data_IF_764190460948
#
_entry.id   IF_764190460948
#
_cell.length_a   1.000
_cell.length_b   1.000
_cell.length_c   1.000
_cell.angle_alpha   90.00
_cell.angle_beta   90.00
_cell.angle_gamma   90.00
#
_symmetry.space_group_name_H-M   'P 1'
#
loop_
_entity.id
_entity.type
_entity.pdbx_description
1 polymer ?
#
# COMPACT_ATOMS: atom_id res chain seq x y z
N UNK A 1 32.80 4.13 -3.09
CA UNK A 1 31.20 4.77 -3.48
C UNK A 1 31.01 5.90 -2.85
N UNK A 2 30.57 7.02 -3.47
CA UNK A 2 29.98 8.07 -3.23
C UNK A 2 28.67 8.44 -2.50
N UNK A 3 28.77 9.20 -1.43
CA UNK A 3 27.67 9.33 -0.59
C UNK A 3 27.26 11.20 -0.57
N UNK A 4 26.08 11.21 -0.62
CA UNK A 4 25.82 12.49 -0.47
C UNK A 4 24.71 12.48 -0.07
N UNK A 5 24.87 13.94 1.41
CA UNK A 5 23.55 14.31 2.03
C UNK A 5 23.68 15.60 1.84
N UNK A 6 22.77 15.82 1.54
CA UNK A 6 21.92 17.84 0.74
C UNK A 6 22.96 18.07 -0.36
N UNK A 7 24.01 18.94 -0.18
CA UNK A 7 24.31 19.50 -1.29
C UNK A 7 25.93 18.95 -0.90
N UNK A 8 26.00 18.05 0.38
CA UNK A 8 27.56 17.89 0.39
C UNK A 8 28.30 16.24 0.17
N UNK A 9 29.05 16.25 -0.94
CA UNK A 9 29.28 14.56 -1.32
C UNK A 9 30.77 13.99 -0.85
N UNK A 10 30.62 13.07 -0.83
CA UNK A 10 31.86 12.38 -0.03
C UNK A 10 32.11 11.07 -0.36
N UNK A 11 33.53 10.49 -0.25
CA UNK A 11 33.78 9.26 -0.89
C UNK A 11 33.83 8.34 0.57
N UNK A 12 33.46 7.21 0.20
CA UNK A 12 33.08 6.20 1.42
C UNK A 12 33.57 4.76 0.60
N UNK A 13 35.21 3.76 1.12
CA UNK A 13 35.71 3.39 1.00
C UNK A 13 34.73 2.19 1.46
N UNK A 14 33.62 1.39 1.62
CA UNK A 14 33.05 0.50 1.67
C UNK A 14 32.55 -0.31 0.56
N UNK A 15 33.49 -1.60 0.53
CA UNK A 15 32.84 -2.83 -0.72
C UNK A 15 31.93 -3.16 -0.05
N UNK A 16 31.86 -3.67 0.73
CA UNK A 16 30.22 -4.74 1.42
C UNK A 16 29.09 -3.52 1.10
N UNK A 17 29.18 -2.23 1.92
CA UNK A 17 28.13 -1.69 1.03
C UNK A 17 28.01 -1.32 -0.90
N UNK A 18 29.22 -0.80 -1.12
CA UNK A 18 29.10 -0.40 -2.66
C UNK A 18 28.40 -2.11 -3.28
N UNK A 19 29.17 -3.19 -2.83
CA UNK A 19 28.02 -4.43 -3.46
C UNK A 19 26.28 -4.70 -3.51
N UNK A 20 26.26 -4.53 -1.98
CA UNK A 20 24.71 -4.10 -1.67
C UNK A 20 23.85 -3.46 -2.33
N UNK A 21 24.17 -1.96 -2.68
CA UNK A 21 24.30 -0.97 -3.36
C UNK A 21 23.87 -1.97 -4.65
N UNK A 22 24.56 -2.33 -5.43
CA UNK A 22 24.81 -3.45 -6.87
C UNK A 22 23.92 -3.74 -7.00
N UNK A 23 23.88 -5.24 -6.16
CA UNK A 23 22.93 -6.07 -6.08
C UNK A 23 21.51 -5.38 -5.76
N UNK A 24 21.34 -4.69 -4.92
CA UNK A 24 20.00 -4.60 -4.90
C UNK A 24 19.30 -3.65 -6.34
N UNK A 25 20.08 -2.88 -7.27
CA UNK A 25 19.68 -2.68 -8.05
C UNK A 25 19.36 -3.50 -9.13
N UNK A 26 20.43 -4.18 -9.63
CA UNK A 26 20.02 -5.43 -10.54
C UNK A 26 19.14 -6.09 -9.93
N UNK A 27 18.47 -6.65 -9.00
CA UNK A 27 17.42 -7.31 -8.85
C UNK A 27 16.00 -6.33 -8.38
N UNK A 28 15.86 -4.86 -8.02
CA UNK A 28 14.99 -4.35 -8.54
C UNK A 28 14.71 -4.05 -9.73
N UNK A 29 15.56 -4.19 -10.67
CA UNK A 29 15.55 -3.67 -12.17
C UNK A 29 14.51 -5.32 -12.80
N UNK A 30 15.43 -6.48 -12.48
CA UNK A 30 14.75 -7.84 -13.02
C UNK A 30 13.39 -8.10 -12.01
N UNK A 31 12.86 -7.47 -10.50
CA UNK A 31 11.99 -7.42 -10.23
C UNK A 31 11.14 -6.60 -10.89
N UNK A 32 11.17 -5.32 -11.32
CA UNK A 32 10.68 -4.40 -12.07
C UNK A 32 9.74 -4.90 -13.41
N UNK A 33 10.82 -5.44 -14.56
CA UNK A 33 10.86 -6.40 -15.77
C UNK A 33 9.79 -7.34 -15.42
N UNK A 34 9.59 -7.98 -14.40
CA UNK A 34 8.73 -8.69 -14.22
C UNK A 34 7.18 -8.83 -13.78
N UNK A 35 7.31 -7.74 -12.97
CA UNK A 35 5.68 -6.85 -12.54
C UNK A 35 5.29 -6.60 -14.21
N UNK A 36 5.92 -5.86 -14.86
CA UNK A 36 5.97 -5.47 -16.02
C UNK A 36 5.05 -5.94 -16.65
N UNK A 37 5.93 -7.51 -17.24
CA UNK A 37 5.02 -8.83 -17.56
C UNK A 37 3.84 -9.62 -17.30
N UNK A 38 3.72 -9.19 -15.30
CA UNK A 38 2.68 -9.86 -14.68
C UNK A 38 1.46 -9.37 -14.88
N UNK A 39 1.36 -7.94 -15.42
CA UNK A 39 0.47 -6.83 -15.74
C UNK A 39 -0.21 -7.21 -16.59
N UNK A 40 0.65 -7.63 -17.63
CA UNK A 40 -0.23 -8.34 -19.15
C UNK A 40 -0.96 -9.44 -18.53
N UNK A 41 -0.36 -10.49 -17.76
CA UNK A 41 -1.09 -11.54 -18.08
C UNK A 41 -1.97 -11.72 -16.74
N UNK A 42 -2.01 -10.33 -15.38
CA UNK A 42 -3.33 -10.06 -15.12
C UNK A 42 -4.70 -9.10 -15.38
N UNK A 43 -4.32 -8.70 -16.65
CA UNK A 43 -5.17 -8.21 -17.10
C UNK A 43 -6.27 -9.04 -18.05
N UNK A 44 -5.17 -9.57 -19.05
CA UNK A 44 -6.04 -10.94 -19.20
C UNK A 44 -7.39 -11.99 -18.11
N UNK A 45 -6.66 -12.77 -17.16
CA UNK A 45 -7.12 -13.55 -16.56
C UNK A 45 -8.71 -12.36 -15.87
N UNK A 46 -8.63 -11.12 -15.23
CA UNK A 46 -9.24 -10.62 -14.99
C UNK A 46 -10.92 -10.13 -16.21
N UNK A 47 -9.94 -9.97 -17.37
CA UNK A 47 -11.20 -10.06 -18.50
C UNK A 47 -12.01 -10.76 -18.45
N UNK A 48 -11.25 -12.40 -18.31
CA UNK A 48 -11.97 -13.23 -18.85
C UNK A 48 -12.35 -13.47 -17.34
N UNK A 49 -12.07 -13.45 -16.36
CA UNK A 49 -12.85 -13.64 -14.92
C UNK A 49 -14.41 -12.74 -15.04
N UNK A 50 -14.04 -11.73 -15.40
CA UNK A 50 -15.32 -10.59 -15.58
C UNK A 50 -16.48 -11.71 -16.31
N UNK A 51 -15.96 -11.91 -17.47
CA UNK A 51 -16.64 -12.45 -18.73
C UNK A 51 -17.27 -13.76 -17.85
N UNK A 52 -16.40 -14.34 -17.36
CA UNK A 52 -16.88 -15.84 -16.77
C UNK A 52 -18.49 -15.55 -15.40
N UNK A 53 -18.16 -14.42 -14.91
CA UNK A 53 -19.06 -14.17 -13.86
C UNK A 53 -20.14 -13.40 -14.41
N UNK A 54 -20.49 -12.50 -15.68
CA UNK A 54 -20.93 -11.83 -16.11
C UNK A 54 -22.84 -12.48 -15.88
N UNK A 55 -22.87 -13.62 -15.76
CA UNK A 55 -24.12 -14.35 -15.07
C UNK A 55 -24.24 -14.87 -14.17
N UNK A 56 -23.31 -14.61 -13.14
CA UNK A 56 -23.41 -14.52 -11.45
C UNK A 56 -23.20 -14.28 -10.28
N UNK A 57 -23.58 -13.36 -9.50
CA UNK A 57 -23.37 -12.73 -8.51
C UNK A 57 -22.59 -13.10 -7.84
N UNK A 58 -21.48 -14.29 -7.51
CA UNK A 58 -20.21 -14.41 -7.36
C UNK A 58 -19.32 -13.23 -7.33
N UNK A 59 -18.57 -12.84 -5.99
CA UNK A 59 -17.81 -11.63 -6.44
C UNK A 59 -16.32 -12.45 -6.57
N UNK A 60 -16.14 -13.81 -6.28
CA UNK A 60 -14.98 -14.54 -7.00
C UNK A 60 -14.61 -15.84 -7.24
N UNK A 61 -13.28 -15.90 -8.02
CA UNK A 61 -13.83 -16.76 -8.37
C UNK A 61 -11.78 -17.76 -8.34
N UNK A 62 -12.44 -19.38 -9.05
CA UNK A 62 -10.67 -19.76 -9.05
C UNK A 62 -10.27 -20.36 -10.13
N UNK A 63 -9.51 -20.29 -10.94
CA UNK A 63 -8.65 -20.62 -12.20
C UNK A 63 -8.11 -21.08 -11.76
N UNK A 64 -7.98 -22.69 -12.47
CA UNK A 64 -6.84 -23.86 -12.28
C UNK A 64 -6.23 -24.61 -13.49
N UNK A 65 -4.96 -24.73 -13.56
CA UNK A 65 -4.43 -25.03 -14.68
C UNK A 65 -3.23 -26.55 -13.84
N UNK A 66 -4.02 -27.40 -14.13
CA UNK A 66 -3.46 -28.61 -13.46
C UNK A 66 -2.96 -28.50 -12.11
N UNK A 67 -1.80 -28.72 -11.18
CA UNK A 67 -1.70 -28.02 -9.82
C UNK A 67 -1.56 -26.52 -9.85
N UNK A 68 -1.36 -25.94 -10.87
CA UNK A 68 -1.45 -24.40 -10.71
C UNK A 68 -2.62 -23.56 -10.48
N UNK A 69 -2.69 -22.49 -9.54
CA UNK A 69 -4.40 -21.83 -9.52
C UNK A 69 -3.99 -21.10 -9.27
N UNK A 70 -4.87 -19.38 -9.44
CA UNK A 70 -4.98 -18.67 -9.20
C UNK A 70 -6.84 -17.85 -9.29
N UNK A 71 -6.66 -17.29 -7.73
CA UNK A 71 -7.65 -16.84 -7.09
C UNK A 71 -8.02 -15.21 -7.73
N UNK A 72 -9.23 -15.28 -7.97
CA UNK A 72 -10.00 -13.53 -8.54
C UNK A 72 -10.75 -13.19 -7.40
N UNK A 73 -10.45 -12.00 -7.00
CA UNK A 73 -11.52 -11.28 -6.14
C UNK A 73 -11.82 -9.94 -7.02
N UNK A 74 -13.17 -9.70 -7.26
CA UNK A 74 -13.89 -8.31 -7.34
C UNK A 74 -14.49 -8.22 -5.91
N UNK A 75 -13.56 -6.79 -5.62
CA UNK A 75 -14.16 -6.24 -4.39
C UNK A 75 -14.16 -4.51 -4.60
N UNK A 76 -15.52 -3.97 -4.13
CA UNK A 76 -16.04 -2.59 -4.33
C UNK A 76 -15.64 -1.62 -2.92
N UNK A 77 -14.15 -0.56 -3.26
CA UNK A 77 -14.16 0.65 -2.18
C UNK A 77 -15.30 1.31 -2.43
N UNK A 78 -16.28 1.00 -1.41
CA UNK A 78 -17.91 1.55 -0.94
C UNK A 78 -17.44 2.51 -0.01
N UNK A 79 -17.74 4.32 -0.54
CA UNK A 79 -17.77 5.40 0.69
C UNK A 79 -18.58 5.85 0.78
N UNK A 80 -19.03 6.25 1.88
CA UNK A 80 -20.29 7.47 1.87
C UNK A 80 -20.31 8.47 1.75
N UNK A 81 -20.60 9.30 0.45
CA UNK A 81 -20.17 10.47 -0.22
C UNK A 81 -21.12 11.63 0.22
N UNK A 82 -22.05 11.12 0.53
CA UNK A 82 -23.56 12.00 1.26
C UNK A 82 -24.31 10.94 2.38
N UNK A 83 -23.57 11.52 3.51
CA UNK A 83 -23.99 10.67 4.86
C UNK A 83 -25.86 11.33 4.76
N UNK A 84 -26.11 12.28 4.83
CA UNK A 84 -27.21 12.83 5.21
C UNK A 84 -28.18 12.53 4.07
N UNK A 85 -28.14 12.35 2.82
CA UNK A 85 -29.11 11.50 2.08
C UNK A 85 -29.00 10.06 2.46
N UNK A 86 -27.70 9.54 2.09
CA UNK A 86 -27.67 7.98 2.60
C UNK A 86 -28.85 8.05 3.80
N UNK A 87 -28.80 8.79 5.22
CA UNK A 87 -29.15 8.78 6.09
C UNK A 87 -30.74 8.69 6.05
N UNK A 88 -31.59 9.52 5.39
CA UNK A 88 -32.75 9.52 4.75
C UNK A 88 -33.15 8.38 3.71
N UNK A 89 -32.28 7.72 2.99
CA UNK A 89 -32.58 6.21 2.16
C UNK A 89 -33.15 5.24 3.35
N UNK A 90 -32.05 5.17 4.50
CA UNK A 90 -31.49 3.82 4.98
C UNK A 90 -32.78 3.84 6.40
N UNK A 91 -32.78 5.26 6.80
CA UNK A 91 -33.58 5.56 8.17
C UNK A 91 -33.05 4.95 9.44
N UNK A 92 -33.50 4.20 10.16
CA UNK A 92 -33.43 3.76 11.20
C UNK A 92 -31.98 2.28 11.18
N UNK A 93 -32.14 1.58 10.18
CA UNK A 93 -30.85 0.96 9.32
C UNK A 93 -29.25 1.48 8.91
N UNK A 94 -29.39 3.15 8.74
CA UNK A 94 -28.29 3.49 8.95
C UNK A 94 -27.24 3.43 10.13
N UNK A 95 -27.53 3.01 11.40
CA UNK A 95 -26.66 2.97 12.64
C UNK A 95 -26.28 2.02 12.55
N UNK A 96 -26.95 0.77 11.90
CA UNK A 96 -27.37 -0.67 11.98
C UNK A 96 -25.92 -1.03 10.66
N UNK A 97 -26.19 -0.10 9.44
CA UNK A 97 -24.61 -0.35 8.34
C UNK A 97 -24.17 0.37 8.39
N UNK A 98 -23.99 1.58 8.92
CA UNK A 98 -22.79 2.70 8.75
C UNK A 98 -21.70 2.27 9.83
N UNK A 99 -20.78 2.33 10.61
CA UNK A 99 -19.90 2.69 11.76
C UNK A 99 -18.91 3.92 11.58
N UNK A 100 -19.42 4.95 12.69
CA UNK A 100 -18.56 6.20 12.38
C UNK A 100 -17.05 5.76 13.31
N UNK A 101 -16.33 5.82 12.26
CA UNK A 101 -14.69 6.47 12.68
C UNK A 101 -13.88 7.37 12.22
N UNK A 102 -13.52 7.93 13.85
CA UNK A 102 -12.65 9.29 13.87
C UNK A 102 -11.35 8.93 14.23
N UNK A 103 -10.55 9.86 13.53
CA UNK A 103 -9.36 9.20 13.12
C UNK A 103 -8.56 10.66 13.50
N UNK A 104 -7.91 10.85 14.91
CA UNK A 104 -7.12 11.65 15.13
C UNK A 104 -5.67 12.10 14.65
N UNK A 105 -5.07 12.65 13.20
CA UNK A 105 -4.07 12.85 12.52
C UNK A 105 -3.09 13.94 12.89
N UNK A 106 -2.08 13.24 13.57
CA UNK A 106 -1.02 14.59 14.14
C UNK A 106 -0.85 15.47 12.95
N UNK A 107 -0.59 16.89 13.28
CA UNK A 107 -0.07 17.77 12.61
C UNK A 107 1.15 17.89 12.61
N UNK A 108 1.60 18.75 11.93
CA UNK A 108 3.54 18.97 11.51
C UNK A 108 3.95 18.82 12.90
N UNK A 109 2.99 20.59 13.36
CA UNK A 109 3.77 21.11 14.96
C UNK A 109 3.90 19.76 16.28
N UNK A 110 2.67 19.21 16.48
CA UNK A 110 2.54 18.17 17.20
C UNK A 110 3.70 16.79 16.98
N UNK A 111 3.91 16.84 15.86
CA UNK A 111 5.10 15.65 15.75
C UNK A 111 6.65 16.14 15.97
N UNK A 112 6.88 17.58 15.75
CA UNK A 112 7.93 18.15 15.88
C UNK A 112 8.06 18.12 17.56
N UNK A 113 7.45 18.33 18.50
CA UNK A 113 7.11 18.56 19.94
C UNK A 113 7.63 17.04 20.51
N UNK A 114 6.57 15.91 19.72
CA UNK A 114 6.89 14.71 20.04
C UNK A 114 8.38 13.96 20.23
N UNK A 115 9.17 15.05 19.34
CA UNK A 115 10.63 14.92 19.86
C UNK A 115 11.54 14.96 20.79
N UNK A 116 10.91 16.57 21.16
CA UNK A 116 11.86 17.57 21.69
C UNK A 116 11.44 17.14 23.81
N UNK A 117 11.16 15.79 23.79
CA UNK A 117 10.92 15.25 25.01
C UNK A 117 10.08 16.17 26.38
N UNK A 118 9.14 16.30 26.06
CA UNK A 118 8.09 17.42 27.28
C UNK A 118 7.09 16.48 27.68
N UNK A 119 6.89 15.32 28.07
CA UNK A 119 5.93 14.81 28.70
C UNK A 119 5.21 14.34 27.91
N UNK A 120 4.88 14.75 26.74
CA UNK A 120 3.84 14.19 25.54
C UNK A 120 3.69 12.79 25.38
N UNK A 121 5.57 12.41 24.61
CA UNK A 121 5.23 11.43 24.26
C UNK A 121 4.51 9.92 25.10
N UNK A 122 4.44 10.39 26.46
CA UNK A 122 3.31 9.40 27.20
C UNK A 122 1.76 9.21 26.27
N UNK A 123 1.16 9.98 25.71
CA UNK A 123 0.12 10.10 24.70
C UNK A 123 0.83 9.69 23.36
N UNK A 124 1.62 9.59 22.85
CA UNK A 124 2.06 9.11 21.64
C UNK A 124 2.39 7.57 21.83
N UNK A 125 2.04 7.35 20.36
CA UNK A 125 2.74 6.03 19.81
C UNK A 125 3.86 6.40 18.87
N UNK A 126 4.88 6.62 19.58
CA UNK A 126 6.41 7.10 18.73
C UNK A 126 6.84 5.63 18.57
N UNK A 127 6.70 5.54 16.73
CA UNK A 127 7.90 4.30 16.35
C UNK A 127 8.38 4.91 15.21
N UNK A 128 9.46 4.67 15.42
CA UNK A 128 10.45 4.30 13.94
C UNK A 128 10.13 3.88 12.82
N UNK A 129 9.83 4.37 11.91
CA UNK A 129 9.38 3.93 10.70
C UNK A 129 10.64 2.90 10.31
N UNK A 130 10.14 1.75 9.36
CA UNK A 130 11.34 1.08 9.22
C UNK A 130 11.78 1.77 7.84
N UNK A 131 13.02 1.57 7.75
CA UNK A 131 13.71 2.60 6.64
C UNK A 131 13.14 2.19 5.30
N UNK A 132 12.94 3.12 4.41
CA UNK A 132 12.79 2.88 3.14
C UNK A 132 13.78 2.71 2.11
N UNK A 133 14.20 1.72 1.03
CA UNK A 133 15.48 2.00 0.44
C UNK A 133 14.36 2.22 -0.85
N UNK A 134 14.76 2.79 -2.07
CA UNK A 134 14.39 3.15 -3.21
C UNK A 134 15.50 2.98 -4.42
N UNK A 135 15.41 2.72 -5.23
CA UNK A 135 16.46 3.37 -6.70
C UNK A 135 15.85 4.49 -6.92
N UNK A 136 16.91 5.48 -7.56
CA UNK A 136 16.88 6.59 -7.97
C UNK A 136 16.99 6.86 -9.40
#
# INVERSE_FOLDING_TARGET
MKVKIGKNETELDDKKLARAVEDFCEIKAQIDALNENLKGFKDEICTRAREILSDNDATTLNLFVGESGVKVSFGWDIKVSDESNLRLLLGDKFDLLVKTETTFKPEKRLKELALSDDGLKECLEIKEKTPSVSTI
#
